data_IF_507514380118
#
_entry.id   IF_507514380118
#
_cell.length_a   1.000
_cell.length_b   1.000
_cell.length_c   1.000
_cell.angle_alpha   90.00
_cell.angle_beta   90.00
_cell.angle_gamma   90.00
#
_symmetry.space_group_name_H-M   'P 1'
#
loop_
_entity.id
_entity.type
_entity.pdbx_description
1 polymer ?
#
# COMPACT_ATOMS: atom_id res chain seq x y z
N UNK A 1 -1.58 -6.75 37.38
CA UNK A 1 -1.93 -6.28 36.15
C UNK A 1 -0.79 -4.98 35.37
N UNK A 2 -0.79 -6.04 34.64
CA UNK A 2 0.47 -5.63 33.96
C UNK A 2 0.18 -4.11 32.25
N UNK A 3 -0.07 -3.21 33.12
CA UNK A 3 0.07 -2.43 31.97
C UNK A 3 1.19 -2.84 31.07
N UNK A 4 0.82 -3.45 29.57
CA UNK A 4 1.76 -3.67 28.44
C UNK A 4 1.48 -2.02 27.92
N UNK A 5 2.66 -0.98 27.98
CA UNK A 5 2.30 0.28 27.64
C UNK A 5 2.41 -0.10 25.85
N UNK A 6 1.73 -0.42 25.38
CA UNK A 6 1.80 -0.68 24.16
C UNK A 6 2.08 0.81 23.57
N UNK A 7 3.65 1.02 23.10
CA UNK A 7 4.30 1.87 22.69
C UNK A 7 3.66 1.79 21.14
N UNK A 8 2.79 3.46 20.89
CA UNK A 8 1.53 3.74 20.15
C UNK A 8 2.51 3.27 18.58
N UNK A 9 2.67 2.30 17.79
CA UNK A 9 3.49 2.23 16.54
C UNK A 9 2.68 3.00 15.71
N UNK A 10 3.33 3.69 15.03
CA UNK A 10 2.84 4.47 13.58
C UNK A 10 3.96 4.20 12.19
N UNK A 11 3.27 2.92 11.65
CA UNK A 11 3.83 2.56 10.34
C UNK A 11 4.47 3.62 9.68
N UNK A 12 3.92 4.50 9.46
CA UNK A 12 3.95 6.35 8.95
C UNK A 12 3.95 7.16 9.36
N UNK A 13 4.78 7.84 10.13
CA UNK A 13 4.80 8.71 10.86
C UNK A 13 4.75 10.26 11.07
N UNK A 14 5.22 10.63 9.37
CA UNK A 14 5.09 11.45 8.43
C UNK A 14 3.86 11.75 7.79
N UNK A 15 3.13 10.73 7.22
CA UNK A 15 1.88 10.87 7.01
C UNK A 15 0.52 10.90 7.74
N UNK A 16 -0.44 11.41 7.28
CA UNK A 16 -2.36 11.39 8.36
C UNK A 16 -2.64 10.01 7.68
N UNK A 17 -3.35 9.64 8.16
CA UNK A 17 -4.66 8.67 7.53
C UNK A 17 -5.27 9.32 7.18
N UNK A 18 -6.05 9.40 5.64
CA UNK A 18 -6.66 10.03 4.94
C UNK A 18 -8.51 10.09 5.80
N UNK A 19 -8.56 11.19 5.56
CA UNK A 19 -10.72 11.03 6.09
C UNK A 19 -11.06 10.23 5.26
N UNK A 20 -10.64 10.07 4.06
CA UNK A 20 -11.39 9.34 2.62
C UNK A 20 -10.81 7.98 1.89
N UNK A 21 -11.71 6.74 1.52
CA UNK A 21 -10.86 5.83 0.79
C UNK A 21 -9.97 6.47 0.12
N UNK A 22 -8.63 5.70 -0.13
CA UNK A 22 -8.01 6.28 -0.91
C UNK A 22 -8.37 5.08 -2.47
N UNK A 23 -9.57 5.65 -3.50
CA UNK A 23 -9.81 4.26 -4.32
C UNK A 23 -8.88 4.49 -5.62
N UNK A 24 -7.87 5.32 -5.92
CA UNK A 24 -7.91 5.73 -7.50
C UNK A 24 -6.97 4.60 -7.47
N UNK A 25 -5.63 3.80 -6.36
CA UNK A 25 -4.93 3.23 -6.68
C UNK A 25 -5.21 1.65 -6.95
N UNK A 26 -4.67 1.14 -7.84
CA UNK A 26 -5.24 0.03 -7.96
C UNK A 26 -4.77 -1.22 -7.32
N UNK A 27 -5.22 -2.18 -6.95
CA UNK A 27 -4.89 -3.69 -5.79
C UNK A 27 -4.49 -4.74 -6.78
N UNK A 28 -5.11 -4.97 -7.78
CA UNK A 28 -4.71 -6.26 -8.69
C UNK A 28 -4.39 -5.61 -9.68
N UNK A 29 -2.86 -5.88 -10.28
CA UNK A 29 -2.28 -4.89 -10.85
C UNK A 29 -2.35 -5.67 -12.55
N UNK A 30 -3.14 -6.74 -12.12
CA UNK A 30 -3.51 -7.78 -13.44
C UNK A 30 -5.25 -6.70 -14.57
N UNK A 31 -5.60 -6.08 -12.93
CA UNK A 31 -7.17 -5.52 -13.48
C UNK A 31 -6.55 -4.07 -14.50
N UNK A 32 -7.32 -4.12 -15.74
CA UNK A 32 -7.02 -3.13 -16.32
C UNK A 32 -8.05 -1.95 -16.67
N UNK A 33 -9.08 -1.93 -15.75
CA UNK A 33 -10.25 -0.95 -15.35
C UNK A 33 -10.54 -0.83 -13.81
N UNK A 34 -10.58 0.08 -13.75
CA UNK A 34 -10.61 0.98 -12.15
C UNK A 34 -12.20 0.13 -11.77
N UNK A 35 -11.69 -0.61 -10.38
CA UNK A 35 -12.80 -1.36 -9.36
C UNK A 35 -13.98 -0.21 -9.25
N UNK A 36 -14.05 1.31 -8.50
CA UNK A 36 -14.49 2.01 -8.54
C UNK A 36 -15.45 2.79 -9.53
N UNK A 37 -14.51 3.14 -10.67
CA UNK A 37 -15.30 3.70 -11.74
C UNK A 37 -15.34 3.16 -13.12
N UNK A 38 -14.72 2.05 -13.18
CA UNK A 38 -14.88 1.50 -14.88
C UNK A 38 -13.48 2.17 -15.78
N UNK A 39 -13.28 2.91 -15.51
CA UNK A 39 -12.47 3.65 -16.72
C UNK A 39 -10.73 2.89 -16.35
N UNK A 40 -10.16 3.24 -17.38
CA UNK A 40 -9.16 2.46 -17.62
C UNK A 40 -7.62 3.00 -16.86
N UNK A 41 -7.32 2.25 -15.97
CA UNK A 41 -6.48 2.62 -14.83
C UNK A 41 -5.06 3.40 -16.01
N UNK A 42 -4.63 4.39 -15.93
CA UNK A 42 -3.23 4.78 -15.85
C UNK A 42 -2.28 4.38 -15.19
N UNK A 43 -1.18 4.76 -16.12
CA UNK A 43 0.54 4.06 -15.58
C UNK A 43 1.54 5.50 -14.57
N UNK A 44 2.60 5.08 -13.91
CA UNK A 44 2.79 5.66 -13.34
C UNK A 44 4.36 6.31 -14.34
N UNK A 45 5.31 7.11 -14.49
CA UNK A 45 6.20 7.23 -15.85
C UNK A 45 7.18 5.86 -14.71
N UNK A 46 7.72 6.14 -13.85
CA UNK A 46 9.02 5.44 -13.50
C UNK A 46 9.03 3.97 -13.52
N UNK A 47 7.42 3.75 -12.10
CA UNK A 47 7.32 2.73 -11.74
C UNK A 47 6.27 1.95 -12.17
N UNK A 48 5.68 2.24 -13.71
CA UNK A 48 4.14 1.73 -13.93
C UNK A 48 3.12 1.55 -13.12
N UNK A 49 3.30 1.90 -11.90
CA UNK A 49 2.04 2.17 -10.75
C UNK A 49 1.00 2.32 -11.66
N UNK A 50 -0.43 1.50 -10.86
CA UNK A 50 -1.43 1.69 -11.55
C UNK A 50 -2.42 2.51 -11.02
N UNK A 51 -2.92 3.75 -11.21
CA UNK A 51 -4.15 4.71 -10.41
C UNK A 51 -5.02 5.21 -11.71
N UNK A 52 -6.34 5.83 -11.25
CA UNK A 52 -7.23 6.08 -11.96
C UNK A 52 -6.96 7.29 -11.82
N UNK A 53 -7.09 8.27 -12.54
CA UNK A 53 -6.97 9.83 -13.12
C UNK A 53 -8.30 10.56 -12.76
N UNK A 54 -9.40 9.28 -12.87
CA UNK A 54 -10.50 10.18 -12.53
C UNK A 54 -10.79 10.02 -11.17
N UNK A 55 -10.71 8.84 -10.73
CA UNK A 55 -11.00 8.61 -9.61
C UNK A 55 -9.94 9.75 -8.53
N UNK A 56 -8.76 10.11 -8.99
CA UNK A 56 -7.73 10.70 -8.25
C UNK A 56 -8.32 12.24 -7.86
N UNK A 57 -8.59 12.89 -9.64
CA UNK A 57 -9.44 13.73 -9.63
C UNK A 57 -10.42 14.08 -8.24
N UNK A 58 -11.83 12.91 -8.30
CA UNK A 58 -12.58 12.97 -7.49
C UNK A 58 -11.97 12.69 -5.65
N UNK A 59 -10.96 12.47 -5.80
CA UNK A 59 -10.47 12.37 -4.70
C UNK A 59 -9.77 13.77 -4.32
N UNK A 60 -8.71 14.00 -4.77
CA UNK A 60 -8.33 15.39 -4.24
C UNK A 60 -9.60 16.58 -4.30
N UNK A 61 -10.77 17.16 -5.07
CA UNK A 61 -11.92 17.60 -4.59
C UNK A 61 -12.75 17.14 -3.25
N UNK A 62 -12.22 16.04 -2.92
CA UNK A 62 -12.74 15.87 -1.44
C UNK A 62 -12.10 15.94 -0.73
N UNK A 63 -10.73 15.96 -0.73
CA UNK A 63 -9.91 16.40 0.92
C UNK A 63 -9.77 17.66 0.47
N UNK A 64 -9.64 17.78 2.16
CA UNK A 64 -9.39 19.89 2.42
C UNK A 64 -8.29 19.91 3.26
N UNK A 65 -7.42 20.49 3.34
CA UNK A 65 -6.34 21.36 4.34
C UNK A 65 -5.19 20.61 3.30
N UNK A 66 -3.89 21.01 4.12
CA UNK A 66 -2.57 20.73 3.99
C UNK A 66 -1.74 19.07 3.92
N UNK A 67 -2.89 18.17 5.00
CA UNK A 67 -2.07 17.23 5.32
C UNK A 67 -1.84 16.24 3.85
N UNK A 68 -0.57 15.80 4.48
CA UNK A 68 0.38 14.54 3.32
C UNK A 68 -0.19 13.10 3.69
N UNK A 69 -1.13 12.98 3.03
CA UNK A 69 -2.31 11.24 3.43
C UNK A 69 -1.37 10.47 2.71
N UNK A 70 -0.49 10.89 1.16
CA UNK A 70 0.08 9.76 1.09
C UNK A 70 1.56 10.40 0.07
N UNK A 71 2.80 9.78 0.48
CA UNK A 71 3.93 10.10 -0.51
C UNK A 71 3.75 10.06 -2.18
N UNK A 72 3.96 11.41 -2.92
CA UNK A 72 3.32 10.99 -4.09
C UNK A 72 4.54 11.95 -4.93
N UNK A 73 5.07 11.88 -6.43
CA UNK A 73 5.85 12.51 -6.59
C UNK A 73 5.70 12.99 -8.27
N UNK A 74 5.35 14.36 -8.53
CA UNK A 74 4.54 14.87 -9.89
C UNK A 74 5.38 15.40 -10.72
N UNK A 75 5.56 15.18 -11.50
CA UNK A 75 6.52 16.17 -12.55
C UNK A 75 5.13 17.10 -13.67
N UNK A 76 5.45 18.21 -13.83
CA UNK A 76 4.73 19.36 -14.27
C UNK A 76 5.28 19.50 -15.83
N UNK A 77 4.31 18.94 -16.75
CA UNK A 77 5.41 19.44 -18.23
C UNK A 77 5.47 20.67 -18.67
N UNK A 78 6.19 21.03 -19.81
CA UNK A 78 6.15 22.43 -20.44
C UNK A 78 4.69 22.97 -20.87
N UNK A 79 3.92 22.70 -20.77
CA UNK A 79 2.67 22.77 -21.37
C UNK A 79 2.38 23.95 -20.94
N UNK A 80 1.26 25.18 -21.17
CA UNK A 80 0.52 26.11 -20.79
C UNK A 80 -0.85 25.58 -20.29
N UNK A 81 -1.46 25.53 -18.96
CA UNK A 81 -2.42 25.01 -19.11
C UNK A 81 -3.52 25.67 -18.11
N UNK A 82 -4.85 26.31 -18.28
CA UNK A 82 -5.65 27.13 -17.98
C UNK A 82 -5.89 27.30 -16.86
N UNK A 83 -5.70 25.79 -15.66
CA UNK A 83 -5.89 25.86 -14.69
C UNK A 83 -4.23 26.31 -13.80
N UNK A 84 -3.10 26.55 -14.29
CA UNK A 84 -1.85 27.21 -13.82
C UNK A 84 -1.48 28.16 -14.65
N UNK A 85 -1.37 29.50 -14.32
CA UNK A 85 -0.93 30.54 -15.02
C UNK A 85 0.77 29.85 -15.12
N UNK A 86 1.38 29.92 -16.58
CA UNK A 86 2.91 29.46 -15.96
C UNK A 86 3.75 30.13 -15.44
N UNK A 87 4.04 29.19 -14.58
CA UNK A 87 4.95 29.43 -13.65
C UNK A 87 6.30 29.26 -14.33
N UNK A 88 7.29 30.38 -14.65
CA UNK A 88 8.30 30.44 -15.63
C UNK A 88 9.31 29.64 -15.66
N UNK A 89 9.31 28.20 -14.43
CA UNK A 89 10.42 27.15 -14.39
C UNK A 89 10.43 26.17 -15.35
N UNK A 90 11.09 25.87 -15.61
CA UNK A 90 11.23 24.31 -16.17
C UNK A 90 11.34 23.50 -15.37
N UNK A 91 10.71 22.15 -16.01
CA UNK A 91 10.61 20.96 -14.87
C UNK A 91 10.32 21.08 -13.50
N UNK A 92 9.33 21.71 -13.05
CA UNK A 92 8.75 21.81 -11.49
C UNK A 92 8.30 20.19 -10.66
N UNK A 93 9.29 20.01 -9.81
CA UNK A 93 9.02 18.58 -9.05
C UNK A 93 8.48 18.79 -7.60
N UNK A 94 6.89 18.76 -7.54
CA UNK A 94 5.60 18.69 -6.43
C UNK A 94 5.81 17.33 -5.79
N UNK A 95 5.32 17.30 -4.73
CA UNK A 95 4.67 16.36 -3.80
C UNK A 95 3.45 16.85 -3.31
N UNK A 96 2.83 17.81 -3.35
CA UNK A 96 1.17 18.31 -3.35
C UNK A 96 0.73 17.86 -4.13
N UNK A 97 -0.07 17.22 -3.60
CA UNK A 97 -1.40 16.43 -4.87
C UNK A 97 -2.45 17.35 -5.16
N UNK A 98 -2.83 18.36 -4.73
CA UNK A 98 -3.05 19.42 -4.75
C UNK A 98 -2.58 19.97 -6.22
N UNK A 99 -1.09 20.11 -6.25
CA UNK A 99 -1.07 20.87 -7.36
C UNK A 99 -0.89 20.09 -8.71
N UNK A 100 -1.72 18.87 -8.43
CA UNK A 100 -1.45 17.71 -9.83
C UNK A 100 -2.26 18.20 -10.88
N UNK A 101 -2.38 18.61 -12.04
CA UNK A 101 -3.14 18.55 -13.39
C UNK A 101 -3.23 17.84 -13.79
N UNK A 102 -4.48 17.38 -14.33
CA UNK A 102 -4.86 16.31 -15.23
C UNK A 102 -4.20 16.71 -16.52
N UNK A 103 -3.95 17.56 -17.17
CA UNK A 103 -3.29 17.95 -18.47
C UNK A 103 -2.00 18.65 -18.87
N UNK A 104 -1.79 18.96 -16.91
CA UNK A 104 -0.24 19.45 -17.73
C UNK A 104 0.58 18.47 -16.52
N UNK A 105 0.41 17.98 -15.50
CA UNK A 105 1.20 17.30 -14.41
C UNK A 105 0.92 15.71 -14.64
N UNK A 106 2.34 14.83 -14.64
CA UNK A 106 2.23 13.38 -14.59
C UNK A 106 2.53 12.90 -13.29
N UNK A 107 2.06 12.13 -12.79
CA UNK A 107 2.89 11.08 -11.75
C UNK A 107 3.89 10.30 -11.74
N UNK A 108 5.20 10.77 -11.14
CA UNK A 108 6.06 10.17 -11.39
C UNK A 108 5.87 8.72 -10.63
N UNK A 109 5.42 8.75 -9.92
CA UNK A 109 5.31 7.33 -8.78
C UNK A 109 4.70 7.98 -7.37
N UNK A 110 3.86 6.96 -6.64
CA UNK A 110 4.00 6.59 -5.34
C UNK A 110 4.52 6.16 -4.50
N UNK A 111 5.29 6.95 -3.33
CA UNK A 111 6.39 6.37 -2.46
C UNK A 111 5.65 5.10 -2.13
N UNK A 112 4.42 5.31 -1.40
CA UNK A 112 4.02 4.46 -0.30
C UNK A 112 3.03 3.29 -1.12
N UNK A 113 3.42 2.91 -2.79
CA UNK A 113 2.92 2.08 -3.83
C UNK A 113 4.04 1.12 -3.87
N UNK A 114 4.33 -0.12 -3.61
CA UNK A 114 4.92 -0.95 -3.59
C UNK A 114 4.20 -2.25 -5.23
N UNK A 115 5.25 -1.91 -6.19
CA UNK A 115 4.97 -3.07 -7.12
C UNK A 115 6.75 -3.64 -7.36
N UNK A 116 6.36 -5.30 -7.52
CA UNK A 116 7.78 -5.93 -7.71
C UNK A 116 7.90 -6.26 -9.10
N UNK A 117 7.03 -5.66 -9.93
CA UNK A 117 7.12 -6.49 -11.71
C UNK A 117 8.55 -5.60 -11.81
N UNK A 118 9.18 -6.81 -12.59
CA UNK A 118 10.79 -6.59 -12.98
C UNK A 118 11.52 -5.53 -12.95
N UNK A 119 12.29 -4.80 -12.72
CA UNK A 119 13.08 -3.40 -12.54
C UNK A 119 14.22 -3.76 -13.35
N UNK A 120 14.10 -4.81 -14.47
CA UNK A 120 15.51 -4.52 -15.43
C UNK A 120 16.02 -3.17 -16.28
N UNK A 121 14.39 -2.23 -15.71
CA UNK A 121 14.80 -1.09 -17.14
C UNK A 121 14.07 0.11 -15.44
N UNK A 122 14.71 -0.43 -14.42
CA UNK A 122 14.65 0.98 -12.91
C UNK A 122 15.52 1.96 -13.52
N UNK A 123 15.31 3.35 -13.85
CA UNK A 123 15.44 4.66 -14.16
C UNK A 123 16.49 5.01 -12.74
N UNK A 124 17.49 5.36 -13.13
CA UNK A 124 18.68 5.71 -11.46
C UNK A 124 17.58 6.97 -11.02
N UNK A 125 16.84 6.58 -10.37
CA UNK A 125 16.40 8.20 -9.60
C UNK A 125 16.81 8.07 -8.52
N UNK A 126 17.87 8.87 -7.90
CA UNK A 126 18.48 8.46 -6.16
C UNK A 126 17.95 10.00 -5.83
N UNK A 127 16.96 9.88 -5.04
CA UNK A 127 16.72 10.56 -3.48
C UNK A 127 17.96 10.43 -2.92
N UNK A 128 18.41 11.49 -2.67
CA UNK A 128 19.94 11.51 -1.64
C UNK A 128 19.59 11.70 -0.69
N UNK A 129 18.11 12.49 -0.05
CA UNK A 129 17.62 12.51 1.08
C UNK A 129 16.26 11.74 1.29
N UNK A 130 15.43 11.62 2.32
CA UNK A 130 14.27 11.27 2.29
C UNK A 130 13.39 12.86 2.37
N UNK A 131 12.43 13.28 1.47
CA UNK A 131 11.39 14.54 1.82
C UNK A 131 10.64 14.60 2.96
N UNK A 132 10.61 13.77 3.29
CA UNK A 132 9.80 13.45 4.71
C UNK A 132 10.17 14.01 5.92
N UNK A 133 11.53 13.20 5.81
CA UNK A 133 12.25 13.98 7.35
C UNK A 133 13.57 14.41 6.79
N UNK A 134 13.80 14.67 6.43
CA UNK A 134 14.97 15.42 5.75
C UNK A 134 16.32 14.69 5.94
N UNK A 135 16.11 12.93 6.21
CA UNK A 135 17.43 11.96 6.85
C UNK A 135 17.88 11.89 5.10
N UNK A 136 19.45 11.17 5.23
CA UNK A 136 19.95 10.73 4.04
C UNK A 136 19.24 9.31 3.99
N UNK A 137 19.30 8.65 2.66
CA UNK A 137 18.79 7.86 2.38
C UNK A 137 19.68 6.79 1.31
N UNK A 138 20.35 5.71 2.78
CA UNK A 138 21.52 5.23 2.29
C UNK A 138 22.16 4.83 0.51
N UNK A 139 23.11 5.06 0.12
CA UNK A 139 23.65 5.00 -1.16
C UNK A 139 23.77 4.14 -1.65
N UNK A 140 24.19 2.91 -1.06
CA UNK A 140 24.51 1.93 -2.02
C UNK A 140 23.52 0.88 -2.22
N UNK A 141 22.30 1.46 -3.43
CA UNK A 141 21.80 0.36 -4.09
C UNK A 141 21.01 1.08 -4.89
N UNK A 142 20.86 -0.11 -5.96
CA UNK A 142 20.05 0.47 -7.56
C UNK A 142 18.56 -0.20 -7.38
N UNK A 143 17.86 -0.13 -6.16
CA UNK A 143 16.46 -0.77 -6.15
C UNK A 143 15.61 0.58 -5.57
N UNK A 144 14.24 0.59 -5.82
CA UNK A 144 13.67 1.22 -5.17
C UNK A 144 13.97 1.43 -3.50
N UNK A 145 14.31 2.61 -2.85
CA UNK A 145 14.57 3.01 -1.17
C UNK A 145 13.87 3.85 -0.65
N UNK A 146 12.82 3.26 0.50
CA UNK A 146 11.93 3.97 1.49
C UNK A 146 13.01 4.02 2.45
N UNK A 147 12.53 5.54 3.17
CA UNK A 147 13.25 5.74 4.33
C UNK A 147 13.02 5.12 5.68
N UNK A 148 13.87 4.25 6.04
CA UNK A 148 13.45 3.56 7.31
C UNK A 148 13.04 4.29 8.48
N UNK A 149 13.24 5.77 8.61
CA UNK A 149 12.76 6.61 9.80
C UNK A 149 11.18 7.15 9.35
N UNK A 150 10.81 7.16 8.01
CA UNK A 150 9.61 7.42 7.38
C UNK A 150 8.54 6.28 7.37
N UNK A 151 9.17 4.97 7.43
CA UNK A 151 8.39 3.84 6.95
C UNK A 151 8.81 2.62 7.82
N UNK A 152 8.08 2.37 9.08
CA UNK A 152 8.80 1.83 9.99
C UNK A 152 7.25 0.01 9.92
N UNK A 153 8.07 -0.86 9.74
CA UNK A 153 7.89 -2.32 9.58
C UNK A 153 8.18 -3.01 11.23
N UNK A 154 6.77 -3.55 11.33
CA UNK A 154 6.75 -4.26 12.48
C UNK A 154 5.66 -5.27 12.67
N UNK A 155 6.14 -6.17 13.94
CA UNK A 155 5.82 -6.99 13.63
C UNK A 155 4.15 -7.38 14.98
N UNK A 156 3.64 -8.24 15.33
CA UNK A 156 3.10 -8.40 16.55
C UNK A 156 2.12 -9.55 16.34
N UNK A 157 1.09 -9.88 17.08
CA UNK A 157 0.44 -11.59 17.34
C UNK A 157 -1.12 -10.57 17.21
N UNK A 158 -1.57 -11.49 16.01
CA UNK A 158 -3.36 -11.55 16.40
C UNK A 158 -4.05 -12.91 16.82
N UNK A 159 -4.96 -12.90 17.10
CA UNK A 159 -6.09 -14.16 17.61
C UNK A 159 -6.55 -14.57 16.62
N UNK A 160 -5.90 -16.25 16.26
CA UNK A 160 -6.60 -16.78 15.57
C UNK A 160 -8.26 -17.62 15.57
N UNK A 161 -8.97 -17.39 14.23
CA UNK A 161 -10.48 -17.88 14.88
C UNK A 161 -10.25 -19.11 15.12
N UNK A 162 -9.64 -20.36 14.14
CA UNK A 162 -9.79 -21.48 13.66
C UNK A 162 -9.11 -22.34 15.18
N UNK A 163 -8.21 -22.04 16.16
CA UNK A 163 -7.32 -22.58 16.87
C UNK A 163 -7.39 -22.03 17.98
N UNK A 164 -7.87 -20.55 18.15
CA UNK A 164 -7.53 -19.62 18.97
C UNK A 164 -6.10 -19.31 19.90
N UNK A 165 -5.53 -19.36 18.65
CA UNK A 165 -3.63 -19.37 19.22
C UNK A 165 -3.27 -17.85 18.79
N UNK A 166 -2.32 -17.42 19.30
CA UNK A 166 -1.80 -16.12 18.36
C UNK A 166 -0.76 -16.61 17.72
N UNK A 167 -1.41 -16.06 16.61
CA UNK A 167 -0.43 -16.20 15.14
C UNK A 167 -0.07 -14.74 14.93
N UNK A 168 1.53 -15.12 14.05
CA UNK A 168 2.40 -13.72 13.52
C UNK A 168 1.56 -13.21 12.38
N UNK A 169 1.70 -11.88 13.13
CA UNK A 169 1.11 -10.35 11.90
C UNK A 169 2.52 -9.42 12.06
N UNK A 170 2.81 -9.62 10.42
CA UNK A 170 3.82 -8.31 9.83
C UNK A 170 3.23 -6.86 9.95
N UNK A 171 3.18 -5.90 9.88
CA UNK A 171 2.84 -4.29 9.50
C UNK A 171 4.29 -4.00 8.59
N UNK A 172 3.42 -3.97 7.26
CA UNK A 172 4.39 -3.46 6.72
C UNK A 172 4.07 -1.41 6.08
N UNK A 173 4.16 -0.98 5.86
CA UNK A 173 4.50 0.58 6.16
C UNK A 173 3.77 1.34 4.65
N UNK A 174 3.51 0.27 3.91
CA UNK A 174 3.14 0.62 1.94
C UNK A 174 1.92 -0.43 1.44
N UNK A 175 1.50 -0.04 0.45
CA UNK A 175 0.65 -0.27 -0.31
C UNK A 175 0.79 -1.80 -1.00
N UNK A 176 1.09 -2.94 -0.46
CA UNK A 176 1.44 -3.91 -1.27
C UNK A 176 0.59 -4.42 -2.82
N UNK A 177 0.86 -4.73 -4.35
CA UNK A 177 0.25 -5.44 -4.97
C UNK A 177 0.51 -6.35 -5.61
N UNK A 178 1.46 -7.02 -4.79
CA UNK A 178 1.54 -8.24 -5.36
C UNK A 178 0.55 -9.08 -5.64
N UNK A 179 0.89 -10.13 -6.79
CA UNK A 179 -0.45 -10.98 -7.21
C UNK A 179 0.48 -12.75 -6.58
N UNK A 180 1.43 -12.50 -5.81
CA UNK A 180 1.95 -13.87 -5.57
C UNK A 180 2.73 -13.73 -4.49
N UNK A 181 2.64 -14.44 -3.35
CA UNK A 181 2.82 -14.85 -2.33
C UNK A 181 4.30 -14.66 -2.34
N UNK A 182 5.28 -13.99 -1.19
CA UNK A 182 6.37 -14.36 -1.11
C UNK A 182 7.08 -15.48 -0.74
N UNK A 183 6.63 -16.29 0.28
CA UNK A 183 6.77 -17.53 0.84
C UNK A 183 6.77 -18.46 0.31
N UNK A 184 5.47 -18.24 -0.82
CA UNK A 184 5.51 -19.95 -1.82
C UNK A 184 5.19 -19.30 -2.95
N UNK A 185 5.15 -18.63 -3.54
CA UNK A 185 5.82 -18.04 -5.21
C UNK A 185 4.66 -18.34 -5.67
N UNK A 186 3.00 -18.79 -5.21
CA UNK A 186 2.03 -18.92 -5.23
C UNK A 186 0.91 -18.05 -5.98
N UNK A 187 0.15 -18.19 -6.42
CA UNK A 187 -0.61 -16.79 -6.83
C UNK A 187 -2.03 -16.69 -5.84
N UNK A 188 -1.86 -15.18 -5.41
CA UNK A 188 -2.79 -14.50 -4.35
C UNK A 188 -4.21 -14.63 -4.71
N UNK A 189 -5.29 -15.42 -3.97
CA UNK A 189 -6.85 -15.25 -4.14
C UNK A 189 -7.05 -13.83 -4.00
N UNK A 190 -7.51 -12.99 -4.75
CA UNK A 190 -8.03 -11.86 -4.20
C UNK A 190 -9.68 -11.81 -3.52
N UNK A 191 -9.96 -11.72 -2.48
CA UNK A 191 -11.17 -11.69 -1.83
C UNK A 191 -12.04 -10.53 -1.88
N UNK A 192 -11.29 -9.45 -1.81
CA UNK A 192 -12.59 -7.86 -1.90
C UNK A 192 -11.30 -7.20 -2.81
N UNK A 193 -11.64 -5.60 -2.37
CA UNK A 193 -10.67 -4.64 -3.08
C UNK A 193 -9.28 -4.42 -2.45
N UNK A 194 -9.19 -5.28 -1.01
CA UNK A 194 -8.55 -4.92 -0.01
C UNK A 194 -7.96 -5.84 0.80
N UNK A 195 -8.26 -7.09 0.14
CA UNK A 195 -7.92 -8.37 0.83
C UNK A 195 -7.27 -9.40 -0.28
N UNK A 196 -6.59 -10.20 0.00
CA UNK A 196 -5.97 -11.31 -1.12
C UNK A 196 -5.28 -12.20 0.33
N UNK A 197 -5.26 -13.47 -0.62
CA UNK A 197 -4.80 -14.64 0.69
C UNK A 197 -4.02 -15.59 -0.43
N UNK A 198 -3.18 -16.42 0.08
CA UNK A 198 -2.59 -17.49 -0.19
C UNK A 198 -3.21 -18.97 0.43
N UNK A 199 -4.07 -19.66 -0.42
CA UNK A 199 -4.73 -21.01 -0.04
C UNK A 199 -3.29 -22.10 0.06
N UNK A 200 -2.42 -22.15 -0.21
CA UNK A 200 -0.98 -22.83 -0.58
C UNK A 200 -0.55 -22.56 1.06
N UNK A 201 -0.10 -21.35 1.75
CA UNK A 201 0.54 -21.08 3.15
C UNK A 201 -0.01 -20.20 4.08
N UNK A 202 -1.49 -20.36 3.55
CA UNK A 202 -2.22 -19.49 4.75
C UNK A 202 -1.84 -18.55 4.99
N UNK A 203 -1.29 -17.43 4.20
CA UNK A 203 -0.82 -16.13 4.44
C UNK A 203 -2.01 -15.66 3.94
N UNK A 204 -2.35 -14.37 4.92
CA UNK A 204 -3.78 -13.48 4.82
C UNK A 204 -2.70 -12.07 4.48
N UNK A 205 -3.40 -11.11 3.46
CA UNK A 205 -2.64 -9.92 3.10
C UNK A 205 -4.29 -8.94 3.21
N UNK A 206 -3.85 -8.02 4.27
CA UNK A 206 -5.16 -6.95 4.51
C UNK A 206 -4.69 -5.70 4.00
N UNK A 207 -5.29 -4.65 3.29
CA UNK A 207 -4.62 -3.63 3.01
C UNK A 207 -5.35 -2.22 2.93
N UNK A 208 -4.87 -1.13 4.22
CA UNK A 208 -6.24 0.07 4.85
C UNK A 208 -5.75 1.00 3.68
N UNK A 209 -7.07 1.32 2.99
CA UNK A 209 -7.40 2.24 2.03
C UNK A 209 -7.20 3.66 2.57
N UNK A 210 -6.96 3.75 4.25
CA UNK A 210 -6.97 5.13 4.55
C UNK A 210 -5.30 5.32 4.54
N UNK A 211 -4.92 4.45 4.59
CA UNK A 211 -3.07 4.84 5.40
C UNK A 211 -2.31 4.20 4.33
N UNK A 212 -2.46 3.24 3.32
CA UNK A 212 -1.92 2.63 2.28
C UNK A 212 -0.76 1.75 3.09
N UNK A 213 -1.36 0.92 3.98
CA UNK A 213 -0.15 0.14 4.92
C UNK A 213 -1.23 -1.26 4.60
N UNK A 214 -0.15 -2.66 4.92
CA UNK A 214 -0.67 -3.91 4.20
C UNK A 214 -0.33 -4.68 5.76
N UNK A 215 -1.36 -5.29 6.21
CA UNK A 215 -0.85 -6.18 7.42
C UNK A 215 -0.75 -7.90 6.54
N UNK A 216 0.16 -8.48 6.68
CA UNK A 216 0.20 -9.47 6.54
C UNK A 216 0.08 -10.57 7.42
N UNK A 217 -0.78 -11.66 7.69
CA UNK A 217 -1.14 -12.57 8.75
C UNK A 217 -0.82 -13.79 8.78
N UNK A 218 -0.05 -14.78 9.32
CA UNK A 218 0.62 -15.81 8.86
C UNK A 218 -0.68 -16.76 9.94
N UNK A 219 -1.41 -17.26 9.15
CA UNK A 219 -2.66 -17.99 9.51
C UNK A 219 -4.14 -17.46 9.08
N UNK A 220 -5.35 -17.71 10.03
CA UNK A 220 -6.18 -17.71 9.69
C UNK A 220 -6.45 -16.89 10.47
N UNK A 221 -7.07 -15.73 10.40
CA UNK A 221 -8.28 -14.81 11.28
C UNK A 221 -9.40 -14.32 11.13
N UNK A 222 -10.90 -13.74 11.45
CA UNK A 222 -11.71 -12.98 10.99
C UNK A 222 -11.57 -11.97 11.22
N UNK A 223 -10.54 -11.23 11.32
CA UNK A 223 -10.33 -9.65 11.70
C UNK A 223 -9.17 -9.23 11.84
N UNK A 224 -8.73 -8.55 11.41
CA UNK A 224 -7.19 -7.66 11.63
C UNK A 224 -7.62 -6.01 11.87
N UNK A 225 -6.18 -5.00 12.55
CA UNK A 225 -6.74 -4.09 12.56
C UNK A 225 -5.95 -3.36 11.91
N UNK A 226 -5.67 -2.04 11.45
CA UNK A 226 -4.62 -1.46 10.74
C UNK A 226 -3.97 -0.61 12.05
N UNK A 227 -2.89 -1.04 11.75
CA UNK A 227 -2.20 -0.01 13.18
C UNK A 227 -1.90 1.31 13.26
N UNK A 228 -1.89 1.71 12.24
CA UNK A 228 -2.03 3.31 12.27
C UNK A 228 -3.13 4.22 12.62
N UNK A 229 -4.71 3.50 11.90
CA UNK A 229 -5.76 4.11 12.19
C UNK A 229 -6.76 3.65 12.60
N UNK A 230 -6.03 2.12 13.28
CA UNK A 230 -7.29 1.79 14.32
C UNK A 230 -8.45 0.98 14.05
N UNK A 231 -8.89 1.11 12.53
CA UNK A 231 -10.02 0.82 11.58
C UNK A 231 -9.77 -0.70 11.72
N UNK A 232 -10.91 -1.49 11.97
CA UNK A 232 -11.33 -2.78 12.17
C UNK A 232 -11.03 -3.47 10.56
N UNK A 233 -11.05 -4.22 10.06
CA UNK A 233 -11.32 -5.25 8.37
C UNK A 233 -11.48 -6.91 9.24
N UNK A 234 -12.82 -6.88 8.56
CA UNK A 234 -13.48 -8.28 8.70
C UNK A 234 -12.72 -9.02 7.20
N UNK A 235 -12.27 -10.27 7.82
CA UNK A 235 -11.74 -11.20 6.50
C UNK A 235 -12.68 -12.08 6.91
N UNK A 236 -13.07 -12.61 5.48
CA UNK A 236 -14.07 -13.98 5.05
C UNK A 236 -13.41 -14.80 4.18
N UNK A 237 -12.47 -15.92 4.60
CA UNK A 237 -11.67 -16.46 3.65
C UNK A 237 -12.54 -17.75 3.99
N UNK A 238 -13.01 -18.36 3.27
CA UNK A 238 -13.69 -19.82 2.59
C UNK A 238 -12.78 -20.76 2.52
N UNK A 239 -12.46 -21.34 4.29
CA UNK A 239 -12.30 -22.49 4.71
C UNK A 239 -12.59 -23.89 4.02
N UNK A 240 -13.83 -23.69 4.11
CA UNK A 240 -14.41 -25.38 3.72
C UNK A 240 -14.03 -26.44 2.94
N UNK A 241 -12.88 -26.49 2.17
CA UNK A 241 -12.39 -26.97 1.01
C UNK A 241 -10.91 -27.26 1.54
N UNK A 242 -10.39 -26.93 2.46
CA UNK A 242 -9.20 -26.69 3.33
C UNK A 242 -9.30 -27.95 4.64
N UNK A 243 -10.06 -27.95 4.82
CA UNK A 243 -10.41 -29.64 5.94
C UNK A 243 -10.12 -30.63 5.46
N UNK A 244 -8.83 -31.19 5.86
CA UNK A 244 -8.74 -32.71 5.58
C UNK A 244 -9.97 -33.93 6.37
N UNK A 245 -10.62 -33.25 7.02
CA UNK A 245 -11.10 -34.15 7.86
C UNK A 245 -10.69 -34.56 9.60
N UNK A 246 -9.12 -34.04 8.94
CA UNK A 246 -8.51 -34.42 10.50
C UNK A 246 -7.96 -33.07 11.52
N UNK A 247 -8.17 -33.20 12.15
CA UNK A 247 -8.11 -31.77 13.20
C UNK A 247 -6.65 -31.50 13.51
N UNK A 248 -5.83 -32.86 13.65
CA UNK A 248 -4.67 -32.52 13.92
C UNK A 248 -3.56 -32.09 12.36
N UNK A 249 -3.48 -32.94 12.06
CA UNK A 249 -3.21 -32.12 9.98
C UNK A 249 -3.48 -31.23 9.96
N UNK A 250 -4.65 -30.45 10.13
CA UNK A 250 -5.41 -28.94 10.01
C UNK A 250 -4.89 -27.88 10.89
N UNK A 251 -4.68 -28.39 11.70
CA UNK A 251 -4.13 -27.53 12.95
C UNK A 251 -1.83 -27.64 12.80
N UNK A 252 -1.74 -28.43 12.25
CA UNK A 252 -0.33 -28.45 12.17
C UNK A 252 -0.24 -27.59 10.63
N UNK A 253 -1.12 -27.58 9.33
CA UNK A 253 -1.12 -27.10 8.18
C UNK A 253 -0.71 -25.55 8.50
N UNK A 254 -1.84 -25.17 9.61
CA UNK A 254 -2.04 -23.43 9.43
C UNK A 254 -1.10 -22.68 10.38
N UNK A 255 -0.71 -23.45 11.75
CA UNK A 255 0.32 -22.91 12.74
C UNK A 255 1.78 -22.63 12.23
N UNK A 256 2.01 -22.67 10.81
CA UNK A 256 3.24 -22.63 10.63
C UNK A 256 3.79 -21.19 10.89
#
# INVERSE_FOLDING_TARGET
MEFTNEIYFDPTPKLKSSPIPILFLSFNNEKLRCNNCGNKYSATNLYRQKYCKQCLLTYIKSIAGDNVYFDVNIITNHTPCIEHKSTSNTNFLTRNIQEWCKNCSEISYFKNYYDHINTTTQYIFIEKDCKLCGKLIDKISFRFKICSNCYLISSGRVKSTLFNKMIPILYLPWWDTSNKSRVCNHNLKFLTNCQKWCSYCFIVYVECRYCLTTNIIFGITDQTQCKKCKRISNINIDITNISSGNHNIDEFLISI
#
